data_IF_942606017339
#
_entry.id   IF_942606017339
#
_cell.length_a   1.000
_cell.length_b   1.000
_cell.length_c   1.000
_cell.angle_alpha   90.00
_cell.angle_beta   90.00
_cell.angle_gamma   90.00
#
_symmetry.space_group_name_H-M   'P 1'
#
loop_
_entity.id
_entity.type
_entity.pdbx_description
1 polymer ?
#
# COMPACT_ATOMS: atom_id res chain seq x y z
N UNK A 1 17.36 -2.21 -5.26
CA UNK A 1 16.36 -1.64 -4.29
C UNK A 1 16.31 -2.47 -3.07
N UNK A 2 16.09 -2.09 -1.83
CA UNK A 2 16.13 -2.79 -0.80
C UNK A 2 14.69 -3.45 -0.32
N UNK A 3 14.83 -4.57 -0.36
CA UNK A 3 13.49 -5.38 0.22
C UNK A 3 12.56 -4.88 1.00
N UNK A 4 11.09 -4.72 0.75
CA UNK A 4 10.15 -4.23 1.21
C UNK A 4 9.51 -5.17 3.14
N UNK A 5 10.23 -5.10 3.80
CA UNK A 5 9.34 -5.98 4.48
C UNK A 5 7.51 -6.26 4.04
N UNK A 6 6.33 -7.23 4.14
CA UNK A 6 5.58 -7.40 4.40
C UNK A 6 4.70 -6.62 5.16
N UNK A 7 3.72 -6.01 4.98
CA UNK A 7 2.98 -5.20 6.19
C UNK A 7 3.80 -3.64 6.18
N UNK A 8 4.96 -3.41 5.61
CA UNK A 8 5.44 -2.12 5.48
C UNK A 8 4.50 -1.06 4.83
N UNK A 9 3.78 0.18 5.18
CA UNK A 9 3.01 1.20 4.80
C UNK A 9 4.44 2.01 3.22
N UNK A 10 3.99 1.78 2.33
CA UNK A 10 4.20 2.92 1.30
C UNK A 10 3.11 4.23 1.17
N UNK A 11 3.76 5.19 1.13
CA UNK A 11 3.44 6.65 1.01
C UNK A 11 2.67 7.20 -0.26
N UNK A 12 2.08 7.41 -0.89
CA UNK A 12 1.74 7.87 -2.19
C UNK A 12 2.84 8.38 -2.98
N UNK A 13 3.45 9.38 -2.26
CA UNK A 13 5.12 9.89 -2.32
C UNK A 13 5.92 8.95 -2.87
N UNK A 14 6.35 8.10 -2.01
CA UNK A 14 7.18 7.38 -1.96
C UNK A 14 7.06 6.04 -3.32
N UNK A 15 5.70 6.03 -3.50
CA UNK A 15 5.33 5.03 -4.50
C UNK A 15 5.37 5.96 -5.77
N UNK A 16 5.14 7.35 -5.95
CA UNK A 16 5.66 8.24 -7.06
C UNK A 16 7.24 8.23 -7.23
N UNK A 17 7.75 8.65 -6.03
CA UNK A 17 9.06 8.65 -6.50
C UNK A 17 10.10 7.41 -6.47
N UNK A 18 8.97 5.86 -6.42
CA UNK A 18 9.79 4.75 -7.11
C UNK A 18 9.65 4.37 -8.58
N UNK A 19 8.31 5.06 -9.02
CA UNK A 19 8.21 4.38 -9.72
C UNK A 19 9.37 5.12 -11.17
N UNK A 20 10.52 4.79 -11.39
CA UNK A 20 11.30 5.82 -12.59
C UNK A 20 11.11 5.14 -13.63
N UNK A 21 10.15 6.48 -14.43
CA UNK A 21 9.72 6.70 -15.81
C UNK A 21 9.38 7.89 -16.28
N UNK A 22 10.53 8.23 -17.05
CA UNK A 22 11.05 9.46 -17.65
C UNK A 22 9.84 10.46 -17.92
N UNK A 23 9.48 11.54 -17.93
CA UNK A 23 8.49 12.46 -18.57
C UNK A 23 7.11 12.41 -17.85
N UNK A 24 6.80 11.11 -16.60
CA UNK A 24 5.09 11.15 -16.21
C UNK A 24 5.07 12.01 -14.91
N UNK A 25 4.33 13.06 -14.89
CA UNK A 25 4.57 13.95 -13.63
C UNK A 25 2.81 13.40 -13.03
N UNK A 26 3.53 11.83 -11.95
CA UNK A 26 2.48 11.07 -11.49
C UNK A 26 1.89 11.74 -9.99
N UNK A 27 0.81 12.24 -10.06
CA UNK A 27 0.05 12.75 -8.70
C UNK A 27 0.04 11.65 -7.46
N UNK A 28 -0.34 12.23 -6.68
CA UNK A 28 -0.85 10.83 -5.91
C UNK A 28 -1.90 10.08 -5.88
N UNK A 29 -2.66 11.21 -7.09
CA UNK A 29 -4.40 11.25 -7.63
C UNK A 29 -4.32 9.74 -8.38
N UNK A 30 -3.11 9.90 -9.58
CA UNK A 30 -2.93 8.95 -10.49
C UNK A 30 -2.65 7.65 -9.65
N UNK A 31 -1.49 7.31 -8.79
CA UNK A 31 -1.76 6.03 -7.89
C UNK A 31 -2.82 5.55 -7.56
N UNK A 32 -3.59 6.28 -6.98
CA UNK A 32 -5.08 5.82 -6.76
C UNK A 32 -5.57 4.95 -7.88
N UNK A 33 -5.42 5.74 -9.21
CA UNK A 33 -6.16 4.83 -10.06
C UNK A 33 -5.30 3.37 -10.98
N UNK A 34 -3.81 3.99 -10.46
CA UNK A 34 -2.71 2.71 -11.08
C UNK A 34 -3.05 1.62 -9.99
N UNK A 35 -3.44 1.90 -8.66
CA UNK A 35 -3.39 0.42 -7.66
C UNK A 35 -4.88 0.01 -7.98
N UNK A 36 -6.06 0.81 -8.32
CA UNK A 36 -7.41 0.38 -9.01
C UNK A 36 -7.48 -0.63 -10.10
N UNK A 37 -7.07 0.00 -10.87
CA UNK A 37 -6.56 -1.17 -12.07
C UNK A 37 -5.81 -2.35 -11.49
N UNK A 38 -4.98 -2.02 -11.06
CA UNK A 38 -3.98 -3.26 -10.15
C UNK A 38 -4.85 -4.25 -9.80
N UNK A 39 -5.11 -3.72 -8.94
CA UNK A 39 -6.51 -4.61 -7.84
C UNK A 39 -7.24 -5.10 -9.30
N UNK A 40 -8.01 -5.01 -9.96
CA UNK A 40 -8.79 -5.58 -10.74
C UNK A 40 -8.04 -6.59 -11.88
N UNK A 41 -7.11 -6.40 -12.28
CA UNK A 41 -5.99 -6.82 -12.75
C UNK A 41 -5.73 -8.16 -12.03
N UNK A 42 -5.55 -7.92 -11.15
CA UNK A 42 -5.08 -9.16 -10.04
C UNK A 42 -6.29 -9.96 -9.99
N UNK A 43 -7.63 -10.14 -10.00
CA UNK A 43 -8.70 -10.77 -9.37
C UNK A 43 -8.48 -10.58 -7.50
N UNK A 44 -9.03 -12.07 -7.00
CA UNK A 44 -8.62 -12.16 -5.90
C UNK A 44 -7.81 -12.11 -5.31
N UNK A 45 -6.22 -11.95 -5.97
CA UNK A 45 -5.33 -11.59 -5.53
C UNK A 45 -4.97 -9.94 -4.64
N UNK A 46 -5.90 -8.73 -5.65
CA UNK A 46 -6.55 -7.36 -5.59
C UNK A 46 -6.62 -7.19 -3.91
N UNK A 47 -6.78 -8.32 -3.41
CA UNK A 47 -7.23 -8.24 -1.70
C UNK A 47 -6.57 -7.96 -0.68
N UNK A 48 -4.92 -8.31 -1.00
CA UNK A 48 -3.34 -8.12 -0.74
C UNK A 48 -2.73 -6.98 -0.74
N UNK A 49 -3.19 -5.95 -1.58
CA UNK A 49 -3.34 -4.24 -1.63
C UNK A 49 -4.42 -4.01 -0.62
N UNK A 50 -3.76 -3.29 0.67
CA UNK A 50 -4.59 -2.67 1.43
C UNK A 50 -4.04 -1.02 1.45
N UNK A 51 -5.45 -0.60 1.48
CA UNK A 51 -5.33 1.04 1.37
C UNK A 51 -5.12 1.31 2.81
N UNK A 52 -3.89 2.27 3.25
CA UNK A 52 -3.94 2.83 4.54
C UNK A 52 -4.71 4.47 4.38
N UNK A 53 -6.06 3.83 4.84
CA UNK A 53 -6.25 5.90 4.72
C UNK A 53 -5.58 7.34 5.38
N UNK A 54 -5.43 8.33 4.18
CA UNK A 54 -4.86 9.22 4.69
C UNK A 54 -3.46 9.07 4.69
N UNK A 55 -2.70 7.71 4.18
CA UNK A 55 -1.39 7.32 4.23
C UNK A 55 -0.64 7.07 2.77
N UNK A 56 -1.59 5.82 2.45
CA UNK A 56 -0.99 5.11 1.12
C UNK A 56 -1.21 3.45 0.62
N UNK A 57 -0.58 3.06 0.70
CA UNK A 57 -0.75 1.15 0.56
C UNK A 57 0.33 0.60 1.10
N UNK A 58 -0.08 -0.68 1.50
CA UNK A 58 1.04 -1.89 2.07
C UNK A 58 0.14 -3.11 1.42
N UNK A 59 1.09 -4.13 1.26
CA UNK A 59 1.02 -5.70 0.92
C UNK A 59 0.77 -6.35 1.81
N UNK A 60 -0.29 -6.83 2.01
CA UNK A 60 -0.79 -7.67 3.38
C UNK A 60 0.42 -9.43 2.48
N UNK A 61 0.40 -10.09 3.85
CA UNK A 61 1.33 -11.85 3.57
C UNK A 61 -0.05 -12.15 3.37
N UNK A 62 0.30 -13.13 2.38
CA UNK A 62 -1.23 -14.28 2.57
C UNK A 62 -0.98 -15.13 3.71
N UNK A 63 -0.03 -15.49 4.48
CA UNK A 63 0.39 -15.74 5.43
C UNK A 63 -0.82 -14.90 6.80
N UNK A 64 -0.79 -14.19 6.53
CA UNK A 64 -1.43 -13.26 7.84
C UNK A 64 -2.91 -12.38 6.79
N UNK A 65 -2.99 -12.83 5.99
CA UNK A 65 -4.23 -11.96 5.49
C UNK A 65 -5.57 -13.19 6.40
N UNK A 66 -5.45 -14.59 6.64
CA UNK A 66 -6.20 -15.36 7.13
C UNK A 66 -6.42 -15.39 8.62
N UNK A 67 -5.64 -14.64 9.15
CA UNK A 67 -5.99 -14.13 10.43
C UNK A 67 -6.68 -12.88 10.92
N UNK A 68 -7.60 -13.13 12.08
CA UNK A 68 -8.37 -11.78 11.99
C UNK A 68 -7.54 -10.77 12.74
N UNK A 69 -7.64 -9.40 12.22
CA UNK A 69 -6.97 -8.17 12.08
C UNK A 69 -7.29 -7.89 13.33
N UNK A 70 -6.56 -8.22 15.03
CA UNK A 70 -6.69 -7.83 16.12
C UNK A 70 -7.29 -6.42 16.32
N UNK A 71 -7.86 -5.78 16.95
CA UNK A 71 -8.17 -3.79 16.72
C UNK A 71 -6.83 -3.52 17.08
N UNK A 72 -6.74 -2.82 16.19
CA UNK A 72 -5.51 -1.88 16.29
C UNK A 72 -5.33 -0.94 17.19
N UNK A 73 -4.15 -1.53 17.91
CA UNK A 73 -3.63 -0.64 18.95
C UNK A 73 -2.97 0.78 19.06
N UNK A 74 -4.26 1.40 18.76
CA UNK A 74 -3.87 3.00 19.02
C UNK A 74 -3.06 3.12 19.98
N UNK A 75 -1.92 3.72 19.51
CA UNK A 75 -0.50 4.14 20.61
C UNK A 75 -0.85 5.56 20.64
N UNK A 76 -1.36 5.22 22.14
CA UNK A 76 -1.41 6.91 22.89
C UNK A 76 0.34 7.18 22.84
N UNK A 77 -0.08 8.44 23.06
CA UNK A 77 1.16 9.30 23.09
C UNK A 77 1.44 9.24 24.47
N UNK A 78 2.80 9.09 24.31
CA UNK A 78 4.05 9.34 25.92
C UNK A 78 4.56 10.60 26.08
N UNK A 79 4.21 11.13 26.45
CA UNK A 79 5.32 12.12 27.26
C UNK A 79 4.91 14.11 26.78
#
# INVERSE_FOLDING_TARGET
LPRVPPGFVRTRDQIVSAVRGEGAVLSSRVIDVHVAALRQKLGDLGQYIETVRGVGYRLSDPVRAEQPVGPKSHRSPAG
#
